data_IF_048262179618
#
_entry.id   IF_048262179618
#
_cell.length_a   1.000
_cell.length_b   1.000
_cell.length_c   1.000
_cell.angle_alpha   90.00
_cell.angle_beta   90.00
_cell.angle_gamma   90.00
#
_symmetry.space_group_name_H-M   'P 1'
#
loop_
_entity.id
_entity.type
_entity.pdbx_description
1 polymer ?
#
# COMPACT_ATOMS: atom_id res chain seq x y z
N UNK A 1 -13.16 26.39 28.38
CA UNK A 1 -12.38 27.12 27.21
C UNK A 1 -11.13 26.57 26.53
N UNK A 2 -10.26 26.02 27.66
CA UNK A 2 -8.85 25.48 27.66
C UNK A 2 -8.57 23.41 27.32
N UNK A 3 -9.58 23.29 27.66
CA UNK A 3 -9.87 21.79 27.57
C UNK A 3 -9.86 21.50 25.81
N UNK A 4 -11.27 21.91 25.05
CA UNK A 4 -11.52 21.64 23.91
C UNK A 4 -10.85 22.44 22.73
N UNK A 5 -9.71 23.14 23.08
CA UNK A 5 -8.41 23.21 22.29
C UNK A 5 -7.46 22.47 22.53
N UNK A 6 -7.50 22.04 23.55
CA UNK A 6 -6.28 20.81 23.79
C UNK A 6 -6.61 19.63 22.97
N UNK A 7 -8.03 19.45 23.41
CA UNK A 7 -8.20 18.26 22.68
C UNK A 7 -8.37 18.51 21.05
N UNK A 8 -8.89 19.60 20.58
CA UNK A 8 -9.18 20.29 18.73
C UNK A 8 -7.25 19.99 18.62
N UNK A 9 -6.32 20.45 19.20
CA UNK A 9 -5.04 20.20 19.12
C UNK A 9 -4.60 18.99 18.61
N UNK A 10 -5.19 18.16 20.08
CA UNK A 10 -4.14 16.28 19.92
C UNK A 10 -4.75 16.15 18.87
N UNK A 11 -6.23 16.30 18.68
CA UNK A 11 -7.22 15.42 16.67
C UNK A 11 -6.44 16.31 15.71
N UNK A 12 -6.10 17.68 15.57
CA UNK A 12 -5.57 18.01 14.55
C UNK A 12 -3.92 17.76 14.65
N UNK A 13 -3.00 17.35 15.50
CA UNK A 13 -2.00 16.84 15.75
C UNK A 13 -1.74 15.11 14.73
N UNK A 14 -3.15 14.33 15.52
CA UNK A 14 -3.60 12.97 14.80
C UNK A 14 -3.83 13.40 13.40
N UNK A 15 -4.85 13.83 12.80
CA UNK A 15 -4.96 14.05 11.94
C UNK A 15 -3.56 14.51 10.85
N UNK A 16 -2.76 15.23 11.27
CA UNK A 16 -1.94 15.21 10.64
C UNK A 16 -0.63 14.76 10.66
N UNK A 17 -0.84 13.32 11.66
CA UNK A 17 0.02 12.37 11.62
C UNK A 17 -0.07 11.13 11.22
N UNK A 18 -1.93 11.02 10.66
CA UNK A 18 -2.64 10.27 9.92
C UNK A 18 -2.95 10.67 8.43
N UNK A 19 -2.55 12.09 8.08
CA UNK A 19 -2.33 12.68 6.80
C UNK A 19 -0.54 12.27 6.34
N UNK A 20 -0.05 12.34 7.21
CA UNK A 20 1.66 12.25 7.07
C UNK A 20 1.79 11.04 6.94
N UNK A 21 1.02 9.78 7.67
CA UNK A 21 1.11 8.81 7.42
C UNK A 21 1.04 8.04 6.29
N UNK A 22 -0.41 8.61 5.80
CA UNK A 22 -0.64 8.29 4.62
C UNK A 22 0.08 8.74 3.51
N UNK A 23 0.73 9.74 3.48
CA UNK A 23 1.68 10.86 2.91
C UNK A 23 3.50 10.30 2.77
N UNK A 24 3.56 9.37 3.79
CA UNK A 24 5.15 9.10 4.59
C UNK A 24 4.63 7.10 3.81
N UNK A 25 3.54 6.85 3.92
CA UNK A 25 3.33 5.20 3.13
C UNK A 25 3.01 5.63 1.76
N UNK A 26 2.69 6.64 1.23
CA UNK A 26 2.50 6.96 -0.16
C UNK A 26 3.78 7.27 -0.97
N UNK A 27 4.62 7.76 0.25
CA UNK A 27 6.83 7.93 -0.13
C UNK A 27 7.35 6.71 0.42
N UNK A 28 6.82 5.47 1.06
CA UNK A 28 7.74 4.41 1.73
C UNK A 28 7.78 3.37 1.00
N UNK A 29 6.22 3.47 0.59
CA UNK A 29 5.97 2.36 -0.65
C UNK A 29 5.96 2.36 -2.07
N UNK A 30 6.12 3.47 -1.91
CA UNK A 30 6.30 4.14 -3.88
C UNK A 30 8.00 3.46 -3.86
N UNK A 31 8.88 3.84 -2.52
CA UNK A 31 10.37 3.13 -2.67
C UNK A 31 10.24 1.52 -2.45
N UNK A 32 9.69 1.02 -2.06
CA UNK A 32 9.75 -0.70 -1.61
C UNK A 32 8.94 -1.00 -3.09
N UNK A 33 7.74 -0.50 -3.48
CA UNK A 33 7.46 -0.92 -5.03
C UNK A 33 7.96 -0.62 -6.36
N UNK A 34 8.60 0.36 -6.37
CA UNK A 34 9.74 1.02 -6.83
C UNK A 34 10.61 0.09 -7.10
N UNK A 35 11.72 -0.19 -5.89
CA UNK A 35 12.86 -0.82 -5.88
C UNK A 35 12.81 -2.30 -6.68
N UNK A 36 11.76 -2.81 -6.24
CA UNK A 36 11.28 -4.68 -6.76
C UNK A 36 11.05 -4.18 -8.38
N UNK A 37 10.28 -3.09 -8.57
CA UNK A 37 10.02 -3.20 -10.35
C UNK A 37 11.17 -2.35 -11.14
N UNK A 38 11.85 -1.51 -10.61
CA UNK A 38 13.50 -0.90 -11.15
C UNK A 38 13.85 -2.19 -11.09
N UNK A 39 14.70 -3.50 -10.00
CA UNK A 39 15.21 -3.98 -10.18
C UNK A 39 15.01 -5.50 -11.13
N UNK A 40 13.42 -5.78 -11.71
CA UNK A 40 12.88 -6.89 -12.41
C UNK A 40 13.45 -5.60 -13.57
N UNK A 41 12.68 -4.82 -14.29
CA UNK A 41 13.54 -4.08 -15.20
C UNK A 41 14.80 -3.58 -15.87
N UNK A 42 15.61 -3.15 -14.71
CA UNK A 42 17.07 -2.41 -15.25
C UNK A 42 18.02 -4.05 -14.41
N UNK A 43 17.69 -4.30 -13.77
CA UNK A 43 18.80 -5.56 -13.30
C UNK A 43 18.27 -6.85 -13.42
N UNK A 44 17.34 -7.38 -13.31
CA UNK A 44 17.14 -8.81 -14.46
C UNK A 44 17.42 -8.07 -16.04
N UNK A 45 18.00 -9.19 -16.88
CA UNK A 45 18.29 -9.81 -18.14
C UNK A 45 17.16 -10.15 -18.54
N UNK A 46 15.74 -9.41 -18.75
CA UNK A 46 14.44 -9.92 -19.69
C UNK A 46 15.01 -10.24 -21.17
N UNK A 47 13.85 -11.28 -21.85
CA UNK A 47 13.89 -11.62 -22.97
C UNK A 47 12.65 -10.66 -23.23
N UNK A 48 12.53 -10.22 -24.77
CA UNK A 48 11.53 -9.48 -25.58
C UNK A 48 10.07 -10.00 -25.09
N UNK A 49 10.20 -11.49 -24.71
CA UNK A 49 8.49 -12.04 -24.66
C UNK A 49 8.28 -11.97 -23.34
N UNK A 50 9.27 -11.91 -22.21
CA UNK A 50 8.86 -11.37 -21.20
C UNK A 50 8.71 -10.23 -20.91
N UNK A 51 9.55 -9.30 -21.14
CA UNK A 51 8.73 -7.65 -21.00
C UNK A 51 7.70 -7.74 -21.74
N UNK A 52 7.18 -8.04 -22.99
CA UNK A 52 5.56 -7.73 -23.17
C UNK A 52 5.05 -8.23 -22.55
N UNK A 53 5.24 -9.64 -22.03
CA UNK A 53 4.09 -10.10 -20.92
C UNK A 53 4.10 -9.32 -19.16
N UNK A 54 5.19 -8.93 -19.13
CA UNK A 54 5.35 -8.40 -17.91
C UNK A 54 4.74 -7.02 -18.12
N UNK A 55 4.76 -6.08 -19.17
CA UNK A 55 4.03 -4.80 -19.52
C UNK A 55 2.88 -5.16 -19.44
N UNK A 56 2.13 -6.37 -19.61
CA UNK A 56 0.65 -6.51 -19.60
C UNK A 56 0.31 -6.99 -18.40
N UNK A 57 0.82 -7.81 -17.55
CA UNK A 57 0.73 -8.03 -16.39
C UNK A 57 0.64 -6.58 -15.92
N UNK A 58 1.42 -5.74 -15.87
CA UNK A 58 1.89 -3.88 -15.10
C UNK A 58 0.55 -3.54 -15.65
N UNK A 59 0.22 -3.31 -16.51
CA UNK A 59 -1.18 -2.60 -17.10
C UNK A 59 -2.26 -2.90 -16.23
N UNK A 60 -2.89 -4.27 -16.01
CA UNK A 60 -3.59 -5.29 -15.47
C UNK A 60 -3.84 -4.48 -13.89
N UNK A 61 -2.31 -4.95 -13.54
CA UNK A 61 -2.20 -4.48 -12.24
C UNK A 61 -2.63 -3.10 -11.43
N UNK A 62 -2.04 -2.39 -12.47
CA UNK A 62 -2.44 -0.42 -12.06
C UNK A 62 -4.16 -0.65 -11.92
N UNK A 63 -4.83 -1.60 -13.12
CA UNK A 63 -6.10 -1.02 -12.87
C UNK A 63 -6.78 -1.29 -11.48
N UNK A 64 -6.26 -2.41 -11.15
CA UNK A 64 -6.30 -3.34 -9.97
C UNK A 64 -6.31 -2.55 -8.73
N UNK A 65 -4.72 -1.77 -8.71
CA UNK A 65 -4.51 -1.05 -7.58
C UNK A 65 -5.16 0.38 -7.47
N UNK A 66 -5.39 0.70 -8.69
CA UNK A 66 -6.06 1.99 -8.52
C UNK A 66 -7.99 2.12 -8.05
N UNK A 67 -8.56 0.59 -8.59
CA UNK A 67 -9.71 0.50 -7.66
C UNK A 67 -9.58 0.26 -6.46
N UNK A 68 -8.78 -0.77 -5.93
CA UNK A 68 -8.11 -1.35 -4.69
C UNK A 68 -8.03 0.23 -3.63
N UNK A 69 -7.28 1.25 -3.63
CA UNK A 69 -6.68 2.54 -3.45
C UNK A 69 -8.00 3.81 -3.60
N UNK A 70 -9.02 3.61 -4.51
CA UNK A 70 -10.01 4.00 -4.04
C UNK A 70 -11.24 3.85 -3.42
N UNK A 71 -11.27 2.26 -3.02
CA UNK A 71 -12.26 1.75 -1.92
C UNK A 71 -11.58 2.48 -0.67
N UNK A 72 -10.13 1.96 -0.66
CA UNK A 72 -9.54 2.81 0.98
C UNK A 72 -9.68 3.99 1.19
N UNK A 73 -9.76 4.89 0.21
CA UNK A 73 -9.80 6.27 0.31
C UNK A 73 -11.55 6.50 0.90
N UNK A 74 -12.69 5.39 -0.14
CA UNK A 74 -13.68 5.70 0.39
C UNK A 74 -14.02 5.21 1.69
N UNK A 75 -13.14 4.22 2.12
CA UNK A 75 -13.50 3.92 3.58
C UNK A 75 -13.45 4.88 4.57
N UNK A 76 -12.00 5.50 4.36
CA UNK A 76 -11.71 6.71 5.13
C UNK A 76 -12.58 7.96 5.32
N UNK A 77 -13.30 7.85 4.69
CA UNK A 77 -14.02 8.97 3.78
C UNK A 77 -15.47 8.83 5.01
N UNK A 78 -15.81 7.61 4.82
CA UNK A 78 -17.16 6.97 5.66
C UNK A 78 -16.89 7.14 7.39
N UNK A 79 -15.37 6.74 8.03
CA UNK A 79 -14.61 6.79 8.96
C UNK A 79 -14.58 8.38 9.76
N UNK A 80 -14.62 9.66 8.55
CA UNK A 80 -13.97 10.52 8.86
C UNK A 80 -16.17 11.49 8.90
N UNK A 81 -16.93 10.59 8.71
CA UNK A 81 -18.31 10.61 8.41
C UNK A 81 -19.15 10.47 9.70
N UNK A 82 -18.29 9.17 10.20
CA UNK A 82 -19.00 8.55 11.36
C UNK A 82 -18.13 8.98 12.82
N UNK A 83 -16.81 10.00 12.43
CA UNK A 83 -16.70 10.63 13.63
C UNK A 83 -16.91 11.98 13.78
N UNK A 84 -17.59 12.37 12.60
CA UNK A 84 -18.37 13.30 12.73
C UNK A 84 -19.70 13.30 13.34
N UNK A 85 -20.06 12.31 13.62
CA UNK A 85 -21.74 12.10 13.54
C UNK A 85 -21.78 11.49 15.42
N UNK A 86 -20.81 10.54 15.35
CA UNK A 86 -20.71 10.39 16.78
C UNK A 86 -20.09 11.56 18.00
N UNK A 87 -19.16 11.67 17.61
CA UNK A 87 -18.14 12.74 18.31
C UNK A 87 -17.08 11.85 19.63
N UNK A 88 -17.39 10.60 19.71
CA UNK A 88 -17.03 8.95 20.67
C UNK A 88 -16.51 8.24 19.89
N UNK A 89 -15.65 7.39 20.60
CA UNK A 89 -15.45 5.95 19.77
C UNK A 89 -16.85 5.04 19.96
N UNK A 90 -17.36 5.16 19.10
CA UNK A 90 -19.23 4.46 18.91
C UNK A 90 -18.95 3.58 18.35
N UNK A 91 -20.22 2.61 18.08
CA UNK A 91 -20.34 1.58 17.27
C UNK A 91 -20.51 1.79 15.38
N UNK A 92 -20.57 3.07 14.92
CA UNK A 92 -20.22 3.20 13.82
C UNK A 92 -18.68 3.90 13.66
N UNK A 93 -18.05 4.48 14.27
CA UNK A 93 -16.58 4.57 14.47
C UNK A 93 -15.60 3.46 14.21
N UNK A 94 -16.51 2.40 14.99
CA UNK A 94 -15.73 1.13 15.00
C UNK A 94 -15.47 0.16 14.11
N UNK A 95 -17.35 0.28 13.20
CA UNK A 95 -16.94 -0.33 12.40
C UNK A 95 -16.68 0.29 10.98
N UNK A 96 -16.02 1.36 11.04
CA UNK A 96 -15.67 2.28 9.86
C UNK A 96 -14.25 1.96 9.61
N UNK A 97 -13.55 1.70 10.72
CA UNK A 97 -11.99 1.10 11.59
C UNK A 97 -11.95 -0.21 11.00
N UNK A 98 -12.54 -0.99 10.94
CA UNK A 98 -12.59 -2.34 10.63
C UNK A 98 -12.60 -1.98 8.90
N UNK A 99 -13.38 -1.52 8.53
CA UNK A 99 -13.38 -1.42 7.09
C UNK A 99 -12.86 -0.98 6.32
N UNK A 100 -11.90 -0.06 7.29
CA UNK A 100 -10.39 0.35 6.02
C UNK A 100 -9.42 -0.59 6.04
N UNK A 101 -9.66 -1.08 7.67
CA UNK A 101 -8.41 -2.74 7.48
C UNK A 101 -8.75 -3.02 6.68
N UNK A 102 -10.06 -4.04 6.50
CA UNK A 102 -10.08 -4.76 5.36
C UNK A 102 -9.80 -4.48 4.16
N UNK A 103 -10.16 -2.84 3.68
CA UNK A 103 -9.90 -2.63 2.40
C UNK A 103 -8.53 -1.95 2.36
N UNK A 104 -7.73 -2.12 3.24
CA UNK A 104 -6.18 -2.07 3.27
C UNK A 104 -5.33 -3.38 2.89
N UNK A 105 -6.06 -4.30 3.56
CA UNK A 105 -5.84 -5.90 3.45
C UNK A 105 -5.90 -5.87 2.22
N UNK A 106 -7.06 -6.01 1.76
CA UNK A 106 -7.41 -6.24 0.26
C UNK A 106 -6.13 -5.92 -0.76
N UNK A 107 -5.44 -4.98 -0.92
CA UNK A 107 -4.29 -4.06 -1.25
C UNK A 107 -3.14 -4.61 -1.02
N UNK A 108 -2.82 -4.78 0.36
CA UNK A 108 -1.63 -5.66 0.39
C UNK A 108 -1.75 -7.48 -0.42
N UNK A 109 -2.91 -7.90 0.00
CA UNK A 109 -3.13 -9.09 -0.84
C UNK A 109 -2.86 -8.98 -2.13
N UNK A 110 -3.52 -7.75 -2.81
CA UNK A 110 -2.91 -7.94 -4.50
C UNK A 110 -1.59 -7.32 -5.02
N UNK A 111 -1.06 -6.80 -3.71
CA UNK A 111 0.32 -6.58 -3.96
C UNK A 111 1.04 -8.08 -3.80
N UNK A 112 0.86 -8.39 -2.78
CA UNK A 112 2.01 -10.31 -2.47
C UNK A 112 1.21 -11.36 -3.77
N UNK A 113 0.41 -10.78 -4.27
CA UNK A 113 -0.40 -11.93 -5.48
C UNK A 113 0.80 -11.26 -6.92
N UNK A 114 0.51 -9.79 -7.03
CA UNK A 114 1.01 -9.04 -8.34
C UNK A 114 2.74 -9.43 -8.42
N UNK A 115 3.09 -9.81 -6.88
CA UNK A 115 5.02 -10.04 -7.07
C UNK A 115 4.83 -11.78 -7.47
N UNK A 116 4.08 -12.35 -6.98
CA UNK A 116 4.07 -14.32 -7.94
C UNK A 116 4.01 -14.02 -9.26
N UNK A 117 3.12 -13.55 -9.82
CA UNK A 117 2.15 -12.91 -11.04
C UNK A 117 3.45 -12.92 -11.90
N UNK A 118 4.80 -12.12 -11.59
CA UNK A 118 6.23 -11.56 -11.75
C UNK A 118 7.05 -12.74 -11.90
N UNK A 119 6.90 -13.55 -11.01
CA UNK A 119 7.31 -14.43 -10.03
C UNK A 119 7.74 -15.19 -11.82
N UNK A 120 6.62 -15.69 -12.05
CA UNK A 120 5.56 -17.06 -12.93
C UNK A 120 6.49 -16.31 -14.36
N UNK A 121 6.47 -15.40 -14.52
CA UNK A 121 7.14 -14.70 -15.71
C UNK A 121 8.74 -15.13 -16.16
N UNK A 122 8.90 -15.42 -15.42
CA UNK A 122 10.99 -15.70 -15.37
C UNK A 122 11.19 -16.68 -15.15
N UNK A 123 12.28 -17.12 -15.70
CA UNK A 123 12.89 -18.33 -16.19
C UNK A 123 13.90 -18.76 -14.63
N UNK A 124 14.41 -20.16 -14.51
CA UNK A 124 14.91 -20.85 -13.02
C UNK A 124 15.65 -19.86 -12.36
N UNK A 125 16.45 -19.09 -13.56
CA UNK A 125 17.82 -18.77 -12.87
C UNK A 125 17.47 -17.09 -12.60
N UNK A 126 16.66 -16.42 -13.28
CA UNK A 126 15.89 -15.12 -12.56
C UNK A 126 14.65 -15.11 -11.73
N UNK A 127 14.29 -15.99 -11.32
CA UNK A 127 13.41 -16.76 -10.29
C UNK A 127 14.53 -16.62 -8.97
N UNK A 128 15.36 -17.73 -9.05
CA UNK A 128 16.53 -17.31 -7.75
C UNK A 128 17.11 -15.82 -7.44
N UNK A 129 16.91 -14.86 -8.41
CA UNK A 129 17.45 -13.71 -8.26
C UNK A 129 16.68 -12.46 -7.44
N UNK A 130 15.53 -12.92 -8.47
CA UNK A 130 13.93 -12.03 -7.78
C UNK A 130 13.81 -12.60 -6.40
N UNK A 131 13.74 -13.78 -6.47
CA UNK A 131 13.28 -14.29 -4.78
C UNK A 131 14.36 -13.82 -3.37
N UNK A 132 15.88 -13.76 -3.68
CA UNK A 132 16.80 -13.09 -2.90
C UNK A 132 16.24 -11.63 -3.07
N UNK A 133 16.12 -10.93 -3.86
CA UNK A 133 15.53 -8.84 -3.74
C UNK A 133 14.09 -9.61 -2.94
N UNK A 134 13.49 -9.87 -3.09
CA UNK A 134 11.72 -9.65 -2.60
C UNK A 134 12.63 -10.52 -1.17
N UNK A 135 12.76 -11.32 -0.43
CA UNK A 135 13.49 -11.81 0.67
C UNK A 135 14.31 -10.51 1.57
N UNK A 136 14.86 -9.47 0.87
CA UNK A 136 15.73 -8.64 1.39
C UNK A 136 15.24 -7.39 1.59
N UNK A 137 13.79 -7.23 0.11
CA UNK A 137 12.95 -6.33 0.70
C UNK A 137 12.30 -6.12 1.83
N UNK A 138 12.02 -7.49 2.16
CA UNK A 138 10.95 -8.08 3.41
C UNK A 138 11.47 -7.95 4.71
N UNK A 139 12.94 -8.14 4.52
CA UNK A 139 13.53 -8.43 5.68
C UNK A 139 14.59 -6.94 6.09
N UNK A 140 15.30 -6.25 5.45
CA UNK A 140 15.39 -5.23 5.61
C UNK A 140 15.63 -4.08 6.90
N UNK A 141 15.37 -3.91 7.56
CA UNK A 141 15.51 -2.77 8.72
C UNK A 141 15.44 -1.88 8.02
N UNK A 142 13.73 -0.86 8.47
CA UNK A 142 14.23 0.47 7.72
C UNK A 142 15.07 1.71 8.58
N UNK A 143 16.06 1.02 8.79
CA UNK A 143 17.21 1.87 9.42
C UNK A 143 18.47 1.75 9.18
N UNK A 144 19.03 1.19 8.52
CA UNK A 144 19.86 0.31 7.39
C UNK A 144 19.98 1.64 6.51
#
# INVERSE_FOLDING_TARGET
>A
MKTTHIVLAVLLAALAGCLGAIAADRWANHEAGSGLHDFVHDELTLTADQEQRLDALEARFAVERARLEGSARAANARLAQAMENEHEYGPEVSAAIDEVHARMGDLQKATVRHVFDMREILEPEQQRQFDRKVSDALTRDPRD
#
